data_IF_187160489040
#
_entry.id   IF_187160489040
#
_cell.length_a   1.000
_cell.length_b   1.000
_cell.length_c   1.000
_cell.angle_alpha   90.00
_cell.angle_beta   90.00
_cell.angle_gamma   90.00
#
_symmetry.space_group_name_H-M   'P 1'
#
loop_
_entity.id
_entity.type
_entity.pdbx_description
1 polymer ?
#
# COMPACT_ATOMS: atom_id res chain seq x y z
N UNK A 1 23.86 -15.47 -6.21
CA UNK A 1 22.97 -16.01 -6.73
C UNK A 1 21.97 -15.13 -6.03
N UNK A 2 20.89 -14.70 -6.79
CA UNK A 2 19.91 -13.64 -6.24
C UNK A 2 19.08 -14.28 -5.06
N UNK A 3 19.12 -13.71 -3.73
CA UNK A 3 18.03 -14.58 -2.39
C UNK A 3 16.73 -14.50 -3.30
N UNK A 4 15.83 -15.67 -3.13
CA UNK A 4 14.90 -16.05 -3.45
C UNK A 4 13.60 -14.99 -3.21
N UNK A 5 14.00 -14.37 -1.60
CA UNK A 5 12.93 -14.32 -0.89
C UNK A 5 13.11 -12.41 -1.14
N UNK A 6 14.31 -12.15 -1.50
CA UNK A 6 14.57 -10.63 -1.92
C UNK A 6 13.99 -10.83 -3.45
N UNK A 7 13.56 -11.54 -4.35
CA UNK A 7 13.19 -11.75 -5.82
C UNK A 7 11.59 -11.30 -5.95
N UNK A 8 11.35 -12.40 -4.77
CA UNK A 8 10.05 -12.27 -4.61
C UNK A 8 9.75 -11.04 -3.98
N UNK A 9 9.88 -10.55 -3.19
CA UNK A 9 9.54 -9.12 -2.88
C UNK A 9 9.94 -7.87 -3.61
N UNK A 10 10.39 -8.10 -4.37
CA UNK A 10 10.78 -7.16 -5.41
C UNK A 10 9.93 -7.28 -6.39
N UNK A 11 9.78 -8.74 -6.95
CA UNK A 11 8.66 -8.68 -7.83
C UNK A 11 7.03 -8.38 -7.35
N UNK A 12 6.90 -8.44 -6.18
CA UNK A 12 5.62 -8.07 -5.59
C UNK A 12 5.25 -6.56 -5.13
N UNK A 13 6.56 -5.75 -5.03
CA UNK A 13 6.63 -4.31 -5.44
C UNK A 13 6.05 -3.82 -6.47
N UNK A 14 7.08 -4.54 -7.74
CA UNK A 14 6.89 -4.28 -8.89
C UNK A 14 5.05 -3.92 -9.57
N UNK A 15 4.62 -5.44 -8.71
CA UNK A 15 3.04 -5.57 -9.03
C UNK A 15 2.69 -4.35 -8.40
N UNK A 16 2.43 -4.25 -7.42
CA UNK A 16 1.91 -3.48 -6.78
C UNK A 16 1.44 -1.81 -7.56
N UNK A 17 3.10 -1.57 -7.75
CA UNK A 17 2.72 -0.37 -8.99
C UNK A 17 1.94 -0.62 -10.15
N UNK A 18 1.88 -1.20 -10.78
CA UNK A 18 1.38 -2.04 -11.87
C UNK A 18 -0.13 -2.12 -11.82
N UNK A 19 -0.35 -2.57 -10.52
CA UNK A 19 -1.54 -3.43 -10.41
C UNK A 19 -2.49 -1.81 -9.75
N UNK A 20 -2.11 -1.02 -9.39
CA UNK A 20 -2.73 0.44 -8.88
C UNK A 20 -3.09 1.56 -10.07
N UNK A 21 -1.79 1.26 -10.53
CA UNK A 21 -2.16 2.41 -12.46
C UNK A 21 -2.87 1.77 -13.41
N UNK A 22 -2.81 0.59 -13.32
CA UNK A 22 -3.73 0.23 -14.41
C UNK A 22 -5.26 0.36 -13.91
N UNK A 23 -5.44 -0.64 -12.45
CA UNK A 23 -6.64 -0.65 -11.76
C UNK A 23 -7.41 0.69 -11.77
N UNK A 24 -6.29 1.88 -11.08
CA UNK A 24 -6.73 2.89 -9.91
C UNK A 24 -6.48 4.32 -11.08
N UNK A 25 -5.62 4.03 -12.37
CA UNK A 25 -5.06 5.31 -12.81
C UNK A 25 -4.01 6.12 -12.39
N UNK A 26 -4.12 5.88 -11.32
CA UNK A 26 -3.14 6.79 -9.88
C UNK A 26 -1.87 6.92 -10.19
N UNK A 27 -0.89 7.83 -9.85
CA UNK A 27 0.16 7.52 -9.85
C UNK A 27 1.26 7.08 -9.24
N UNK A 28 1.91 6.07 -9.25
CA UNK A 28 2.58 5.07 -8.55
C UNK A 28 3.86 4.56 -8.69
N UNK A 29 4.74 5.33 -8.20
CA UNK A 29 6.36 4.87 -8.25
C UNK A 29 6.75 3.90 -7.49
N UNK A 30 8.19 3.74 -8.23
CA UNK A 30 8.93 2.96 -6.98
C UNK A 30 10.01 3.91 -5.88
N UNK A 31 10.31 4.01 -5.01
CA UNK A 31 11.00 5.08 -4.28
C UNK A 31 12.30 4.47 -4.13
N UNK A 32 13.53 5.17 -4.47
CA UNK A 32 15.03 4.79 -4.52
C UNK A 32 15.11 4.88 -3.16
N UNK A 33 16.63 4.24 -2.63
CA UNK A 33 16.57 4.81 -1.23
C UNK A 33 17.03 6.19 -1.04
N UNK A 34 16.74 6.65 -0.36
CA UNK A 34 17.75 8.14 0.19
C UNK A 34 18.29 8.05 1.55
N UNK A 35 19.18 7.40 1.39
CA UNK A 35 20.67 7.59 2.28
C UNK A 35 20.19 7.09 3.43
N UNK A 36 19.82 7.56 4.98
CA UNK A 36 19.67 7.22 6.03
C UNK A 36 18.13 7.11 6.18
N UNK A 37 17.14 7.45 5.32
CA UNK A 37 15.97 8.24 5.20
C UNK A 37 15.40 7.18 4.67
N UNK A 38 14.67 6.57 5.27
CA UNK A 38 13.49 5.98 4.61
C UNK A 38 12.00 6.48 4.18
N UNK A 39 11.74 6.43 3.14
CA UNK A 39 10.52 6.80 3.02
C UNK A 39 9.68 5.91 2.29
N UNK A 40 9.35 4.57 2.66
CA UNK A 40 8.66 3.67 1.89
C UNK A 40 9.38 3.13 0.63
N UNK A 41 8.84 1.88 0.28
CA UNK A 41 9.04 1.15 -0.82
C UNK A 41 8.37 1.62 -2.32
N UNK A 42 7.03 2.74 -2.15
CA UNK A 42 6.54 3.37 -3.22
C UNK A 42 6.34 4.59 -2.26
N UNK A 43 5.65 5.28 -3.72
CA UNK A 43 5.00 6.39 -3.84
C UNK A 43 3.84 6.20 -4.48
N UNK A 44 2.56 6.94 -3.98
CA UNK A 44 1.53 6.76 -4.43
C UNK A 44 0.90 8.21 -4.34
N UNK A 45 -0.11 9.07 -5.25
CA UNK A 45 -0.62 9.95 -5.33
C UNK A 45 -2.22 9.57 -6.01
N UNK A 46 -2.91 10.21 -4.70
CA UNK A 46 -4.42 9.96 -5.30
C UNK A 46 -5.11 11.18 -4.61
N UNK A 47 -5.90 11.42 -4.89
CA UNK A 47 -6.97 12.78 -4.99
C UNK A 47 -5.96 14.09 -4.63
N UNK A 48 -4.82 14.31 -5.53
CA UNK A 48 -3.85 15.48 -5.09
C UNK A 48 -3.14 15.11 -3.63
N UNK A 49 -3.14 14.09 -3.19
CA UNK A 49 -2.40 13.59 -2.15
C UNK A 49 -1.75 12.58 -1.94
N UNK A 50 -0.02 12.30 -1.04
CA UNK A 50 0.95 11.86 -1.29
C UNK A 50 1.20 10.58 0.01
N UNK A 51 1.23 8.99 -0.42
CA UNK A 51 0.59 8.40 0.38
C UNK A 51 1.78 7.74 0.24
N UNK A 52 2.34 7.35 1.59
CA UNK A 52 3.91 5.90 1.49
C UNK A 52 3.45 4.78 1.28
N UNK A 53 3.70 3.78 0.55
CA UNK A 53 3.59 2.66 0.78
C UNK A 53 4.76 1.71 1.44
N UNK A 54 4.40 0.86 2.23
CA UNK A 54 5.36 -0.39 2.48
C UNK A 54 4.86 -1.39 1.81
N UNK A 55 5.73 -2.48 1.35
CA UNK A 55 5.43 -3.58 0.93
C UNK A 55 6.12 -5.07 1.92
N UNK A 56 5.22 -5.58 2.17
CA UNK A 56 5.78 -6.92 2.79
C UNK A 56 5.38 -7.89 1.98
N UNK A 57 6.19 -9.09 1.49
CA UNK A 57 5.86 -10.11 0.79
C UNK A 57 6.33 -11.12 1.78
N UNK A 58 5.80 -11.38 2.86
CA UNK A 58 6.54 -12.71 3.90
C UNK A 58 5.31 -13.72 4.21
N UNK A 59 5.53 -15.21 4.35
CA UNK A 59 4.90 -16.21 4.64
C UNK A 59 3.98 -16.04 5.88
N UNK A 60 4.70 -15.81 6.97
CA UNK A 60 4.03 -16.05 7.87
C UNK A 60 4.42 -14.18 9.01
N UNK A 61 3.16 -13.83 9.76
CA UNK A 61 3.36 -12.51 10.50
C UNK A 61 2.56 -12.53 11.92
N UNK A 62 3.43 -12.49 12.62
CA UNK A 62 2.78 -12.97 13.82
C UNK A 62 2.50 -11.28 14.13
N UNK A 63 1.59 -11.35 15.56
CA UNK A 63 0.83 -10.11 16.40
C UNK A 63 1.99 -8.74 16.20
N UNK A 64 3.37 -9.06 16.86
CA UNK A 64 4.29 -8.20 17.30
C UNK A 64 5.10 -8.00 16.05
N UNK A 65 5.16 -8.80 14.64
CA UNK A 65 5.83 -8.78 13.70
C UNK A 65 4.83 -7.47 12.88
N UNK A 66 3.78 -7.78 12.78
CA UNK A 66 2.62 -6.55 12.49
C UNK A 66 3.11 -5.09 13.18
N UNK A 67 3.01 -5.43 14.27
CA UNK A 67 3.06 -4.16 14.89
C UNK A 67 4.37 -3.36 14.47
N UNK A 68 5.45 -3.65 14.65
CA UNK A 68 6.72 -3.54 14.15
C UNK A 68 6.34 -3.08 12.60
N UNK A 69 5.85 -3.56 11.79
CA UNK A 69 5.39 -3.16 10.03
C UNK A 69 4.85 -2.10 10.20
N UNK A 70 3.61 -2.01 11.03
CA UNK A 70 3.10 -0.55 11.28
C UNK A 70 3.76 0.38 11.74
N UNK A 71 3.99 0.08 12.81
CA UNK A 71 5.42 1.52 13.21
C UNK A 71 6.36 2.35 11.91
N UNK A 72 6.68 1.13 11.45
CA UNK A 72 7.44 1.20 10.24
C UNK A 72 7.16 2.08 9.26
N UNK A 73 6.12 1.87 8.79
CA UNK A 73 4.90 2.33 7.74
C UNK A 73 4.28 4.24 8.40
N UNK A 74 4.25 4.05 9.18
CA UNK A 74 3.85 5.53 9.61
C UNK A 74 5.31 6.66 10.05
N UNK A 75 6.60 5.77 10.45
CA UNK A 75 8.03 6.43 10.33
C UNK A 75 7.95 6.78 8.95
N UNK A 76 8.00 6.63 7.84
CA UNK A 76 8.43 6.41 6.81
C UNK A 76 7.28 7.26 6.42
N UNK A 77 6.04 7.76 5.97
CA UNK A 77 5.31 8.37 6.03
C UNK A 77 5.71 9.54 6.34
N UNK A 78 6.12 9.63 7.80
CA UNK A 78 6.62 10.92 8.34
C UNK A 78 7.48 11.32 7.50
N UNK A 79 8.31 10.71 6.97
CA UNK A 79 9.92 11.24 6.67
C UNK A 79 9.61 11.11 5.40
N UNK A 80 8.47 11.06 4.25
CA UNK A 80 8.53 11.28 2.94
C UNK A 80 7.21 12.51 3.06
N UNK A 81 7.17 13.15 4.10
CA UNK A 81 5.85 14.15 4.07
C UNK A 81 4.68 13.83 3.42
N UNK A 82 4.39 12.44 3.47
CA UNK A 82 3.15 11.80 3.23
C UNK A 82 1.95 12.21 3.91
N UNK A 83 1.01 12.21 3.41
CA UNK A 83 -0.50 12.45 4.62
C UNK A 83 -0.72 11.42 5.56
N UNK A 84 -0.26 9.83 4.73
CA UNK A 84 -0.48 9.03 5.35
C UNK A 84 0.25 7.36 4.86
N UNK A 85 -0.01 6.42 5.78
CA UNK A 85 1.35 5.43 5.01
C UNK A 85 0.07 4.08 4.87
N UNK A 86 0.37 3.35 4.06
CA UNK A 86 0.00 2.07 3.85
C UNK A 86 0.56 1.10 3.61
N UNK A 87 0.42 0.03 4.62
CA UNK A 87 0.78 -1.32 4.28
C UNK A 87 0.53 -2.19 3.45
N UNK A 88 1.26 -2.43 2.06
CA UNK A 88 1.04 -3.28 1.40
C UNK A 88 1.23 -4.99 1.89
N UNK A 89 0.23 -5.86 1.53
CA UNK A 89 1.01 -7.25 2.75
C UNK A 89 0.34 -8.24 1.62
N UNK A 90 1.34 -8.98 1.04
CA UNK A 90 1.12 -10.48 0.19
C UNK A 90 0.36 -11.51 1.33
N UNK A 91 -0.55 -11.90 0.78
CA UNK A 91 -1.29 -12.97 1.49
C UNK A 91 -1.18 -14.37 1.03
N UNK A 92 -0.69 -14.90 1.31
CA UNK A 92 -0.39 -16.16 2.00
C UNK A 92 -1.51 -17.12 0.81
N UNK A 93 -1.22 -17.83 -0.63
CA UNK A 93 -1.75 -18.13 -1.49
C UNK A 93 -2.79 -17.49 -2.44
N UNK A 94 -2.12 -16.47 -2.28
CA UNK A 94 -2.41 -15.31 -3.13
C UNK A 94 -1.20 -15.07 -4.26
N UNK A 95 -1.82 -14.39 -5.32
CA UNK A 95 -0.55 -14.32 -6.21
C UNK A 95 -0.07 -13.18 -5.59
N UNK A 96 1.58 -13.29 -6.02
CA UNK A 96 2.36 -12.27 -5.89
C UNK A 96 3.05 -11.41 -6.78
N UNK A 97 2.65 -11.78 -7.55
CA UNK A 97 3.22 -11.57 -8.98
C UNK A 97 1.98 -10.72 -10.03
N UNK A 98 1.95 -9.49 -10.42
CA UNK A 98 0.35 -9.24 -11.44
C UNK A 98 1.38 -9.14 -12.13
N UNK A 99 0.34 -9.42 -14.11
CA UNK A 99 0.70 -8.98 -15.39
C UNK A 99 -0.70 -8.86 -16.06
N UNK A 100 -0.75 -7.91 -16.48
CA UNK A 100 -1.98 -7.27 -17.60
C UNK A 100 -2.40 -7.99 -18.18
N UNK A 101 -2.16 -9.29 -18.32
CA UNK A 101 -2.73 -10.58 -18.77
C UNK A 101 -4.07 -10.69 -18.22
N UNK A 102 -5.26 -10.59 -19.54
CA UNK A 102 -6.58 -10.78 -18.42
C UNK A 102 -6.92 -12.50 -18.11
N UNK A 103 -6.41 -13.39 -19.13
CA UNK A 103 -6.54 -14.66 -18.42
C UNK A 103 -5.64 -15.39 -17.37
N UNK A 104 -4.77 -14.72 -17.10
CA UNK A 104 -4.25 -15.25 -15.42
C UNK A 104 -4.92 -15.40 -14.68
N UNK A 105 -5.13 -16.58 -13.94
CA UNK A 105 -5.98 -16.78 -12.72
C UNK A 105 -5.33 -16.07 -11.32
N UNK A 106 -3.88 -16.16 -11.52
CA UNK A 106 -2.87 -15.16 -10.66
C UNK A 106 -3.52 -13.30 -10.52
N UNK A 107 -3.80 -13.06 -11.58
CA UNK A 107 -4.12 -11.93 -11.68
C UNK A 107 -5.40 -11.14 -11.08
N UNK A 108 -6.31 -12.35 -11.23
CA UNK A 108 -7.85 -12.37 -10.55
C UNK A 108 -7.30 -12.03 -8.66
N UNK A 109 -6.43 -13.08 -8.15
CA UNK A 109 -6.47 -13.26 -6.86
C UNK A 109 -5.43 -12.16 -6.34
N UNK A 110 -4.76 -11.30 -7.50
CA UNK A 110 -3.44 -10.22 -6.81
C UNK A 110 -4.50 -9.14 -5.87
N UNK A 111 -5.11 -8.95 -6.65
CA UNK A 111 -6.29 -7.95 -5.92
C UNK A 111 -6.55 -8.23 -4.29
N UNK A 112 -6.33 -9.64 -4.36
CA UNK A 112 -6.94 -9.95 -2.84
C UNK A 112 -5.69 -9.87 -1.74
N UNK A 113 -4.34 -9.40 -2.06
CA UNK A 113 -3.70 -9.23 -1.14
C UNK A 113 -4.24 -8.17 -0.16
N UNK A 114 -3.31 -7.84 0.81
CA UNK A 114 -4.18 -6.51 2.23
C UNK A 114 -3.04 -5.44 1.53
N UNK A 115 -4.36 -4.38 2.22
CA UNK A 115 -3.89 -3.61 2.88
C UNK A 115 -4.17 -3.05 4.05
N UNK A 116 -2.55 -2.53 4.57
CA UNK A 116 -3.41 -1.87 6.27
C UNK A 116 -3.48 -0.18 6.10
N UNK A 117 -3.99 0.27 6.85
CA UNK A 117 -3.63 2.00 7.21
C UNK A 117 -4.55 2.33 8.43
N UNK A 118 -4.23 3.16 8.83
CA UNK A 118 -4.80 4.08 10.16
C UNK A 118 -6.16 4.66 9.33
N UNK A 119 -7.48 4.88 9.92
CA UNK A 119 -8.64 5.25 9.63
C UNK A 119 -8.62 6.95 9.14
N UNK A 120 -7.57 7.64 9.45
CA UNK A 120 -7.18 8.61 9.18
C UNK A 120 -6.72 8.96 7.71
N UNK A 121 -5.97 7.88 7.88
CA UNK A 121 -5.31 7.43 6.34
C UNK A 121 -6.30 6.79 5.30
N UNK A 122 -7.31 6.28 5.80
CA UNK A 122 -8.50 5.63 4.97
C UNK A 122 -9.05 6.73 4.80
N UNK A 123 -9.80 7.92 5.10
CA UNK A 123 -10.16 8.95 4.96
C UNK A 123 -9.93 10.06 3.97
N UNK A 124 -8.48 9.85 4.13
CA UNK A 124 -7.29 10.85 2.90
C UNK A 124 -7.51 9.82 1.78
N UNK A 125 -7.62 8.70 1.52
CA UNK A 125 -7.47 8.20 0.56
C UNK A 125 -8.97 8.39 -0.35
N UNK A 126 -9.86 8.36 0.71
CA UNK A 126 -11.06 8.55 -0.25
C UNK A 126 -11.79 10.29 -0.99
N UNK A 127 -10.58 10.78 -0.64
CA UNK A 127 -10.55 12.52 -0.85
C UNK A 127 -11.20 12.84 -0.40
N UNK A 128 -12.20 12.61 1.01
CA UNK A 128 -12.44 13.28 1.72
C UNK A 128 -12.08 14.70 1.92
N UNK A 129 -12.87 15.58 2.12
CA UNK A 129 -12.26 17.26 2.63
C UNK A 129 -13.03 17.53 3.47
N UNK A 130 -12.68 18.18 3.99
CA UNK A 130 -12.58 19.08 4.96
C UNK A 130 -11.89 18.87 6.41
N UNK A 131 -12.31 19.04 7.48
CA UNK A 131 -12.07 19.10 8.89
C UNK A 131 -12.79 17.75 9.48
N UNK A 132 -11.75 16.70 9.44
CA UNK A 132 -12.20 15.24 9.68
C UNK A 132 -12.70 15.22 11.54
N UNK A 133 -13.86 15.55 11.77
CA UNK A 133 -14.38 15.76 13.04
C UNK A 133 -14.29 14.28 13.91
N UNK A 134 -13.44 13.57 14.03
CA UNK A 134 -12.97 12.01 14.62
C UNK A 134 -12.40 12.56 16.02
N UNK A 135 -12.50 11.02 16.35
CA UNK A 135 -11.34 11.31 17.78
C UNK A 135 -10.01 10.43 17.29
N UNK A 136 -9.40 11.26 18.26
CA UNK A 136 -7.53 11.31 18.11
C UNK A 136 -7.14 9.59 17.89
N UNK A 137 -7.64 8.62 18.91
CA UNK A 137 -7.61 7.66 19.09
C UNK A 137 -8.57 6.54 17.88
N UNK A 138 -10.08 6.88 17.33
CA UNK A 138 -10.42 6.97 16.51
C UNK A 138 -9.55 7.00 14.91
N UNK A 139 -9.12 7.70 14.85
CA UNK A 139 -8.00 8.23 13.74
C UNK A 139 -7.14 7.40 13.47
N UNK A 140 -6.09 7.06 14.92
CA UNK A 140 -5.07 5.98 14.73
C UNK A 140 -5.25 4.75 14.87
N UNK A 141 -6.49 4.07 14.66
CA UNK A 141 -6.94 2.90 14.77
C UNK A 141 -6.48 2.25 13.08
N UNK A 142 -6.03 1.12 13.22
CA UNK A 142 -5.50 0.25 12.33
C UNK A 142 -6.58 -0.22 11.73
N UNK A 143 -7.10 -0.23 9.95
CA UNK A 143 -8.13 -1.08 9.72
C UNK A 143 -7.37 -2.01 8.55
N UNK A 144 -7.91 -2.77 7.85
CA UNK A 144 -7.58 -3.84 6.95
C UNK A 144 -8.56 -3.49 6.40
N UNK A 145 -8.27 -3.41 4.45
CA UNK A 145 -8.71 -4.13 3.12
C UNK A 145 -7.91 -4.88 2.12
N UNK A 146 -8.63 -4.59 1.43
CA UNK A 146 -8.02 -5.66 0.00
C UNK A 146 -7.29 -5.00 -0.81
N UNK A 147 -6.34 -5.16 -1.43
CA UNK A 147 -5.93 -4.26 -2.41
C UNK A 147 -6.37 -3.61 -3.64
N UNK A 148 -7.83 -4.58 -3.78
CA UNK A 148 -8.29 -4.13 -4.91
C UNK A 148 -9.54 -2.87 -4.56
N UNK A 149 -10.18 -3.34 -3.26
CA UNK A 149 -10.60 -2.12 -2.41
C UNK A 149 -10.04 -0.59 -2.41
N UNK A 150 -8.85 -0.99 -1.91
CA UNK A 150 -7.59 0.19 -2.04
C UNK A 150 -7.82 0.99 -3.42
N UNK A 151 -7.59 0.14 -4.51
CA UNK A 151 -7.83 0.66 -5.89
C UNK A 151 -8.99 1.15 -6.09
N UNK A 152 -9.80 0.66 -5.87
CA UNK A 152 -11.07 1.30 -5.80
C UNK A 152 -11.12 3.00 -4.87
N UNK A 153 -10.84 2.87 -4.00
CA UNK A 153 -11.42 3.97 -3.02
C UNK A 153 -9.98 5.10 -3.80
N UNK A 154 -9.12 4.79 -3.84
CA UNK A 154 -7.61 5.82 -4.84
C UNK A 154 -8.44 6.10 -6.43
N UNK A 155 -9.19 5.57 -6.85
CA UNK A 155 -9.75 6.05 -8.06
C UNK A 155 -10.47 7.86 -8.02
N UNK A 156 -9.98 8.21 -8.53
CA UNK A 156 -10.90 9.88 -8.92
C UNK A 156 -12.19 9.35 -10.11
N UNK A 157 -12.96 10.16 -9.71
CA UNK A 157 -14.33 10.22 -10.05
C UNK A 157 -14.27 11.24 -10.98
N UNK A 158 -14.43 11.26 -12.23
CA UNK A 158 -13.98 11.91 -13.09
C UNK A 158 -15.51 12.60 -13.35
N UNK A 159 -15.02 14.27 -13.06
CA UNK A 159 -16.09 15.50 -12.60
C UNK A 159 -16.91 15.48 -14.40
#
# INVERSE_FOLDING_TARGET
MANPAKKKGTQFESSCVNYLRAIAGVEVTREAPHGNRDEGDLRMVAHGRRFACECKCVERVTPRKMAEFRLQTTVEAANAGAVGGILLQWRPGKGYRWDASPDGDRAKSFGDNMAHMTVETLMQLTGATGELDIDAEVAQTWVTTTLKDLAIMAMEVPQ
#
